data_IF_276883859530
#
_entry.id   IF_276883859530
#
_cell.length_a   1.000
_cell.length_b   1.000
_cell.length_c   1.000
_cell.angle_alpha   90.00
_cell.angle_beta   90.00
_cell.angle_gamma   90.00
#
_symmetry.space_group_name_H-M   'P 1'
#
loop_
_entity.id
_entity.type
_entity.pdbx_description
1 polymer ?
#
# COMPACT_ATOMS: atom_id res chain seq x y z
N UNK A 1 -8.57 -18.93 -2.30
CA UNK A 1 -9.42 -17.52 -1.60
C UNK A 1 -7.93 -16.40 -2.19
N UNK A 2 -8.60 -14.89 -2.37
CA UNK A 2 -7.15 -13.85 -3.02
C UNK A 2 -7.26 -12.69 -1.76
N UNK A 3 -6.52 -11.93 -1.77
CA UNK A 3 -6.63 -10.89 -1.28
C UNK A 3 -5.94 -9.60 -2.84
N UNK A 4 -7.33 -8.32 -2.51
CA UNK A 4 -6.98 -7.89 -3.15
C UNK A 4 -7.12 -6.41 -2.61
N UNK A 5 -6.51 -5.81 -3.24
CA UNK A 5 -5.82 -4.57 -3.10
C UNK A 5 -5.98 -3.21 -3.94
N UNK A 6 -6.96 -2.39 -4.21
CA UNK A 6 -7.43 -1.16 -5.29
C UNK A 6 -7.70 0.22 -4.61
N UNK A 7 -6.16 0.87 -5.39
CA UNK A 7 -6.93 2.07 -5.49
C UNK A 7 -7.87 2.60 -5.70
N UNK A 8 -8.19 4.04 -5.39
CA UNK A 8 -9.62 4.70 -5.62
C UNK A 8 -8.79 6.09 -6.38
N UNK A 9 -8.90 6.13 -7.82
CA UNK A 9 -8.10 7.04 -8.08
C UNK A 9 -9.32 8.45 -7.97
N UNK A 10 -10.18 8.46 -7.58
CA UNK A 10 -11.25 9.45 -7.24
C UNK A 10 -10.81 10.17 -5.74
N UNK A 11 -9.95 9.37 -4.79
CA UNK A 11 -9.80 10.21 -3.86
C UNK A 11 -8.47 10.70 -3.87
N UNK A 12 -8.45 11.98 -3.96
CA UNK A 12 -6.73 12.55 -4.12
C UNK A 12 -6.19 11.84 -5.09
N UNK A 13 -6.41 11.36 -6.10
CA UNK A 13 -5.38 10.95 -7.29
C UNK A 13 -4.95 9.22 -6.96
N UNK A 14 -5.83 8.82 -6.01
CA UNK A 14 -5.23 7.47 -5.44
C UNK A 14 -3.66 7.30 -5.13
N UNK A 15 -3.90 8.87 -4.49
CA UNK A 15 -2.48 9.07 -3.89
C UNK A 15 -1.68 8.29 -2.37
N UNK A 16 -1.18 7.63 -1.87
CA UNK A 16 -0.89 6.79 -0.79
C UNK A 16 -0.67 8.10 0.17
N UNK A 17 -1.50 8.20 1.41
CA UNK A 17 -1.33 9.12 2.70
C UNK A 17 -1.06 8.18 3.51
N UNK A 18 0.04 8.39 4.95
CA UNK A 18 0.56 7.76 6.06
C UNK A 18 -0.90 6.39 6.30
N UNK A 19 -2.14 6.56 6.20
CA UNK A 19 -3.06 5.76 6.59
C UNK A 19 -3.12 4.62 5.45
N UNK A 20 -3.17 5.32 4.20
CA UNK A 20 -2.94 4.22 3.22
C UNK A 20 -1.59 3.61 2.75
N UNK A 21 -0.80 3.39 3.49
CA UNK A 21 0.61 2.66 3.80
C UNK A 21 0.34 1.47 4.57
N UNK A 22 -0.67 2.24 6.05
CA UNK A 22 -0.75 1.37 6.61
C UNK A 22 -1.34 0.23 6.56
N UNK A 23 -2.52 0.92 6.11
CA UNK A 23 -3.81 0.09 5.14
C UNK A 23 -3.30 -1.39 4.19
N UNK A 24 -2.41 -0.70 3.34
CA UNK A 24 -1.66 -1.91 1.98
C UNK A 24 -0.78 -2.67 3.10
N UNK A 25 -0.23 -2.10 3.91
CA UNK A 25 0.99 -3.67 4.85
C UNK A 25 0.00 -3.85 5.25
N UNK A 26 -0.85 -4.02 6.47
CA UNK A 26 -1.55 -4.80 6.96
C UNK A 26 -2.25 -5.74 6.10
N UNK A 27 -2.60 -5.39 4.54
CA UNK A 27 -3.47 -6.30 3.51
C UNK A 27 -2.45 -7.24 3.28
N UNK A 28 -0.87 -7.01 3.49
CA UNK A 28 0.17 -7.95 2.92
C UNK A 28 0.52 -8.63 4.44
N UNK A 29 0.30 -8.41 5.37
CA UNK A 29 0.45 -9.10 6.53
C UNK A 29 -0.54 -10.26 6.40
N UNK A 30 -1.90 -9.77 6.44
CA UNK A 30 -3.12 -10.67 6.34
C UNK A 30 -2.98 -11.74 5.16
N UNK A 31 -2.68 -11.65 4.29
CA UNK A 31 -2.06 -12.05 2.90
C UNK A 31 -1.16 -13.32 3.39
N UNK A 32 0.23 -13.16 4.16
CA UNK A 32 1.69 -14.02 4.06
C UNK A 32 0.90 -14.67 5.06
N UNK A 33 -0.03 -14.42 6.57
CA UNK A 33 -0.34 -15.36 7.51
C UNK A 33 -1.57 -16.25 6.77
N UNK A 34 -2.00 -16.12 6.24
CA UNK A 34 -2.94 -17.09 5.55
C UNK A 34 -2.71 -17.21 4.05
N UNK A 35 -1.53 -17.50 3.69
CA UNK A 35 -0.81 -17.98 2.11
C UNK A 35 -1.85 -17.60 1.29
N UNK A 36 -2.50 -16.65 0.56
CA UNK A 36 -3.38 -15.78 0.09
C UNK A 36 -2.21 -15.06 -1.11
N UNK A 37 -2.65 -15.11 -2.04
CA UNK A 37 -2.24 -14.70 -3.57
C UNK A 37 -2.95 -13.30 -3.77
N UNK A 38 -1.77 -12.44 -3.64
CA UNK A 38 -2.47 -10.95 -3.49
C UNK A 38 -2.46 -10.53 -5.18
N UNK A 39 -3.60 -10.02 -5.48
CA UNK A 39 -4.00 -9.21 -6.76
C UNK A 39 -3.83 -7.62 -6.85
N UNK A 40 -3.35 -6.60 -7.42
CA UNK A 40 -3.45 -5.17 -6.63
C UNK A 40 -3.78 -4.80 -8.51
N UNK A 41 -5.13 -3.85 -8.01
CA UNK A 41 -5.43 -2.86 -8.88
C UNK A 41 -4.43 -1.52 -8.55
N UNK A 42 -3.90 -1.61 -9.14
CA UNK A 42 -3.25 -0.47 -9.13
C UNK A 42 -3.56 0.99 -10.23
N UNK A 43 -4.05 1.71 -9.51
CA UNK A 43 -4.30 2.90 -10.15
C UNK A 43 -4.20 3.93 -9.34
N UNK A 44 -3.11 4.66 -9.06
CA UNK A 44 -2.31 5.31 -8.11
C UNK A 44 -1.49 6.68 -8.63
N UNK A 45 -1.64 8.02 -7.89
CA UNK A 45 -0.60 9.07 -8.49
C UNK A 45 0.65 8.91 -7.21
N UNK A 46 0.66 8.37 -6.47
CA UNK A 46 2.16 7.54 -5.89
C UNK A 46 1.87 8.04 -4.24
N UNK A 47 2.91 8.68 -3.78
CA UNK A 47 2.83 9.13 -2.38
C UNK A 47 2.22 10.45 -2.67
N UNK A 48 1.54 10.71 -1.29
CA UNK A 48 0.86 12.46 -0.97
C UNK A 48 2.34 13.13 -0.56
N UNK A 49 2.77 13.89 -1.55
CA UNK A 49 3.97 14.30 -1.85
C UNK A 49 3.76 15.44 0.16
N UNK A 50 2.67 16.24 0.28
CA UNK A 50 2.71 17.19 1.40
C UNK A 50 2.97 16.40 2.73
N UNK A 51 2.64 15.14 2.75
CA UNK A 51 3.00 14.46 3.99
C UNK A 51 4.14 13.05 3.58
N UNK A 52 4.58 13.76 2.36
CA UNK A 52 5.94 12.77 1.89
C UNK A 52 7.00 12.22 3.07
N UNK A 53 7.06 13.23 4.48
CA UNK A 53 7.93 12.33 5.17
C UNK A 53 7.14 11.29 6.53
N UNK A 54 5.99 11.19 6.09
CA UNK A 54 5.25 10.39 6.90
C UNK A 54 4.75 9.26 6.29
N UNK A 55 5.13 9.09 4.92
CA UNK A 55 5.05 7.97 3.90
C UNK A 55 6.05 7.36 3.23
N UNK A 56 7.64 7.93 3.16
CA UNK A 56 8.51 7.77 2.33
C UNK A 56 9.68 6.95 3.22
N UNK A 57 10.30 7.65 4.13
CA UNK A 57 11.88 7.24 4.80
C UNK A 57 11.80 6.01 5.88
N UNK A 58 10.49 5.39 6.33
CA UNK A 58 10.93 4.85 7.99
C UNK A 58 10.55 3.27 7.19
N UNK A 59 11.12 2.01 8.04
CA UNK A 59 11.07 0.71 7.35
C UNK A 59 9.75 0.24 7.18
N UNK A 60 8.86 0.86 7.77
CA UNK A 60 6.99 0.26 7.61
C UNK A 60 6.36 1.44 6.78
N UNK A 61 6.88 2.47 6.09
CA UNK A 61 6.49 3.42 4.84
C UNK A 61 6.90 2.41 3.71
N UNK A 62 6.54 3.51 2.58
CA UNK A 62 6.04 2.57 1.22
C UNK A 62 6.55 1.76 0.43
N UNK A 63 8.23 2.18 0.95
CA UNK A 63 8.76 0.68 0.01
C UNK A 63 8.80 -0.43 0.99
N UNK A 64 8.54 -0.31 1.87
CA UNK A 64 8.40 -1.85 2.65
C UNK A 64 6.92 -2.71 1.78
N UNK A 65 6.19 -1.99 0.81
CA UNK A 65 5.13 -2.72 0.36
C UNK A 65 6.01 -3.71 -0.93
N UNK A 66 7.11 -3.12 -1.33
CA UNK A 66 7.84 -3.91 -2.36
C UNK A 66 8.88 -4.77 -1.63
N UNK A 67 9.17 -4.40 -0.86
CA UNK A 67 10.00 -5.38 -0.07
C UNK A 67 9.36 -6.87 0.28
N UNK A 68 7.74 -6.83 0.63
CA UNK A 68 6.83 -7.42 1.23
C UNK A 68 6.51 -8.69 -0.32
N UNK A 69 6.46 -8.14 -1.53
CA UNK A 69 6.30 -8.53 -2.78
C UNK A 69 7.38 -9.10 -3.98
N UNK A 70 8.60 -9.32 -3.18
CA UNK A 70 10.10 -9.67 -3.67
C UNK A 70 9.88 -11.07 -2.93
#
# INVERSE_FOLDING_TARGET
>A
EVMVVANDPTVKGGTYFPVTVKKHLRAQEIAEENHLPCIYLVDSGGAYLPMQDEVFPDRDHFGRIFYNQA
#
